data_IF_546047578999
#
_entry.id   IF_546047578999
#
_cell.length_a   1.000
_cell.length_b   1.000
_cell.length_c   1.000
_cell.angle_alpha   90.00
_cell.angle_beta   90.00
_cell.angle_gamma   90.00
#
_symmetry.space_group_name_H-M   'P 1'
#
loop_
_entity.id
_entity.type
_entity.pdbx_description
1 polymer ?
#
# COMPACT_ATOMS: atom_id res chain seq x y z
N UNK A 1 47.08 -1.87 18.69
CA UNK A 1 45.93 -2.42 19.39
C UNK A 1 44.97 -1.77 19.48
N UNK A 2 44.68 -0.84 19.35
CA UNK A 2 43.44 0.00 20.00
C UNK A 2 43.02 0.20 18.43
N UNK A 3 43.68 0.64 17.39
CA UNK A 3 43.32 0.74 15.86
C UNK A 3 42.18 -0.17 15.31
N UNK A 4 43.06 -1.40 15.18
CA UNK A 4 42.11 -2.40 14.76
C UNK A 4 41.37 -3.02 15.44
N UNK A 5 40.73 -2.74 17.04
CA UNK A 5 39.52 -2.70 17.73
C UNK A 5 38.89 -1.68 17.65
N UNK A 6 39.05 -0.81 17.17
CA UNK A 6 38.38 0.67 16.97
C UNK A 6 37.58 0.45 15.59
N UNK A 7 38.11 -0.26 14.60
CA UNK A 7 37.69 -0.24 13.29
C UNK A 7 36.83 -1.35 12.97
N UNK A 8 37.12 -2.49 13.87
CA UNK A 8 36.12 -3.85 14.33
C UNK A 8 34.97 -3.36 14.64
N UNK A 9 34.89 -2.22 15.60
CA UNK A 9 33.61 -1.70 16.64
C UNK A 9 32.77 -1.23 15.43
N UNK A 10 33.66 0.14 14.70
CA UNK A 10 32.96 0.99 13.83
C UNK A 10 32.11 0.00 12.30
N UNK A 11 32.88 -1.38 12.30
CA UNK A 11 32.07 -1.96 10.93
C UNK A 11 31.00 -2.73 11.58
N UNK A 12 30.85 -2.88 13.18
CA UNK A 12 29.85 -3.86 13.65
C UNK A 12 28.60 -2.92 14.04
N UNK A 13 29.14 -1.25 14.40
CA UNK A 13 27.92 -0.34 14.45
C UNK A 13 27.23 0.17 13.43
N UNK A 14 28.20 -0.29 12.05
CA UNK A 14 28.11 0.49 11.02
C UNK A 14 26.87 -0.46 9.99
N UNK A 15 27.61 -1.87 10.57
CA UNK A 15 26.59 -2.97 9.92
C UNK A 15 24.92 -3.09 10.58
N UNK A 16 24.95 -2.78 11.51
CA UNK A 16 23.99 -2.91 12.57
C UNK A 16 22.94 -1.74 12.44
N UNK A 17 23.62 -0.65 12.32
CA UNK A 17 22.91 0.76 11.28
C UNK A 17 21.98 0.29 10.03
N UNK A 18 22.55 -0.10 9.70
CA UNK A 18 22.34 -0.47 7.81
C UNK A 18 21.17 -1.53 8.12
N UNK A 19 21.27 -2.56 9.04
CA UNK A 19 20.63 -3.61 9.49
C UNK A 19 19.28 -3.28 9.79
N UNK A 20 19.31 -2.29 11.04
CA UNK A 20 17.72 -1.29 11.29
C UNK A 20 17.43 -0.76 10.35
N UNK A 21 18.13 0.23 9.74
CA UNK A 21 17.93 0.72 8.50
C UNK A 21 16.21 0.21 7.14
N UNK A 22 17.39 -1.15 7.11
CA UNK A 22 16.86 -2.00 5.94
C UNK A 22 15.37 -2.92 6.36
N UNK A 23 15.64 -2.74 7.85
CA UNK A 23 14.33 -3.65 8.48
C UNK A 23 13.12 -2.59 8.59
N UNK A 24 13.42 -1.07 8.83
CA UNK A 24 12.35 -0.33 8.83
C UNK A 24 11.63 -0.01 7.38
N UNK A 25 13.05 -0.02 6.49
CA UNK A 25 12.13 0.39 4.76
C UNK A 25 11.01 -1.54 4.32
N UNK A 26 11.87 -2.49 4.99
CA UNK A 26 10.78 -3.51 4.75
C UNK A 26 9.21 -3.29 5.16
N UNK A 27 9.71 -2.87 6.47
CA UNK A 27 8.25 -2.73 7.19
C UNK A 27 7.06 -1.62 6.80
N UNK A 28 7.70 -0.50 5.64
CA UNK A 28 7.39 0.13 5.16
C UNK A 28 6.61 -0.17 4.11
N UNK A 29 7.37 -0.78 3.58
CA UNK A 29 7.05 -1.54 2.38
C UNK A 29 5.77 -2.57 2.07
N UNK A 30 5.62 -3.17 3.49
CA UNK A 30 4.71 -4.50 3.82
C UNK A 30 3.17 -3.26 4.19
N UNK A 31 3.70 -1.88 4.99
CA UNK A 31 2.51 -1.33 5.35
C UNK A 31 1.96 -0.35 3.93
N UNK A 32 2.74 0.17 2.85
CA UNK A 32 2.54 0.16 1.87
C UNK A 32 1.37 -0.49 0.50
N UNK A 33 1.71 -1.36 0.91
CA UNK A 33 1.16 -3.05 0.10
C UNK A 33 -0.34 -3.32 0.87
N UNK A 34 -0.30 -3.24 2.03
CA UNK A 34 -1.46 -3.35 2.76
C UNK A 34 -2.56 -2.05 2.69
N UNK A 35 -2.07 -0.91 2.37
CA UNK A 35 -2.92 0.22 2.29
C UNK A 35 -3.03 0.29 0.94
N UNK A 36 -2.21 0.01 -0.39
CA UNK A 36 -2.59 -0.21 -1.57
C UNK A 36 -3.61 -1.15 -1.85
N UNK A 37 -3.43 -2.65 -1.14
CA UNK A 37 -4.67 -3.41 -1.51
C UNK A 37 -5.94 -2.75 -0.87
N UNK A 38 -6.33 -2.36 0.30
CA UNK A 38 -7.80 -1.74 1.05
C UNK A 38 -7.50 -0.64 0.06
N UNK A 39 -7.08 0.25 -0.73
CA UNK A 39 -7.47 1.41 -1.61
C UNK A 39 -7.87 0.58 -3.08
N UNK A 40 -7.72 -0.49 -3.19
CA UNK A 40 -7.90 -1.42 -4.79
C UNK A 40 -8.92 -1.87 -4.37
N UNK A 41 -9.13 -2.48 -2.98
CA UNK A 41 -10.88 -2.85 -2.60
C UNK A 41 -11.86 -1.66 -2.40
N UNK A 42 -11.35 -1.10 -2.11
CA UNK A 42 -12.66 0.53 -1.61
C UNK A 42 -12.50 0.87 -3.34
N UNK A 43 -11.90 1.27 -4.39
CA UNK A 43 -11.99 1.33 -5.37
C UNK A 43 -12.79 0.39 -6.23
N UNK A 44 -12.59 -0.98 -6.01
CA UNK A 44 -13.35 -2.03 -7.02
C UNK A 44 -14.99 -1.75 -6.33
N UNK A 45 -15.11 -1.36 -4.82
CA UNK A 45 -16.47 -1.22 -4.07
C UNK A 45 -17.31 -0.54 -4.67
N UNK A 46 -16.64 1.24 -4.78
CA UNK A 46 -17.21 1.97 -5.49
C UNK A 46 -17.47 2.07 -7.10
N UNK A 47 -16.51 1.49 -7.60
CA UNK A 47 -16.62 1.02 -9.36
C UNK A 47 -18.11 0.04 -9.00
N UNK A 48 -18.29 -0.81 -8.89
CA UNK A 48 -19.58 -1.85 -8.58
C UNK A 48 -20.50 -0.83 -8.51
N UNK A 49 -20.72 0.11 -7.07
CA UNK A 49 -21.92 0.91 -6.70
C UNK A 49 -22.10 1.87 -7.82
N UNK A 50 -21.25 2.60 -8.80
CA UNK A 50 -21.13 3.50 -9.84
C UNK A 50 -22.04 2.65 -10.87
N UNK A 51 -21.52 1.11 -11.30
CA UNK A 51 -21.91 0.34 -12.24
C UNK A 51 -23.88 0.06 -12.11
N UNK A 52 -23.86 -0.16 -10.65
CA UNK A 52 -25.63 -0.32 -10.49
C UNK A 52 -26.04 1.10 -10.84
N UNK A 53 -25.72 2.00 -9.86
CA UNK A 53 -26.47 3.10 -9.98
C UNK A 53 -26.69 3.48 -11.80
N UNK A 54 -26.08 3.41 -12.67
CA UNK A 54 -25.54 3.32 -13.56
C UNK A 54 -27.43 2.24 -14.67
N UNK A 55 -26.51 1.48 -13.87
CA UNK A 55 -27.76 0.49 -14.32
C UNK A 55 -29.21 0.54 -14.06
N UNK A 56 -29.43 1.04 -12.73
CA UNK A 56 -30.77 1.62 -12.40
C UNK A 56 -31.35 3.08 -12.81
N UNK A 57 -30.69 3.47 -12.94
CA UNK A 57 -30.74 4.49 -14.01
C UNK A 57 -31.09 4.47 -15.21
N UNK A 58 -30.46 3.60 -16.16
CA UNK A 58 -31.19 3.31 -17.50
C UNK A 58 -32.18 2.24 -17.40
N UNK A 59 -32.36 1.68 -16.58
CA UNK A 59 -33.91 0.68 -16.48
C UNK A 59 -35.05 1.64 -16.18
N UNK A 60 -34.26 2.94 -15.62
CA UNK A 60 -36.24 4.28 -15.04
C UNK A 60 -35.76 4.89 -16.18
N UNK A 61 -34.78 5.11 -16.73
CA UNK A 61 -34.98 5.72 -18.42
C UNK A 61 -35.96 5.02 -19.06
N UNK A 62 -35.58 3.84 -19.43
CA UNK A 62 -36.36 2.91 -20.44
C UNK A 62 -37.44 2.89 -20.34
N UNK A 63 -38.05 2.56 -18.55
CA UNK A 63 -39.80 2.97 -18.43
C UNK A 63 -39.92 4.13 -18.77
N UNK A 64 -39.56 5.78 -18.46
CA UNK A 64 -39.78 6.56 -18.67
C UNK A 64 -40.10 6.49 -20.30
N UNK A 65 -39.48 6.45 -21.10
CA UNK A 65 -39.24 6.86 -22.31
C UNK A 65 -41.02 5.96 -23.14
N UNK A 66 -41.15 4.46 -22.29
CA UNK A 66 -42.06 3.66 -22.83
C UNK A 66 -43.19 4.04 -22.20
N UNK A 67 -43.49 5.07 -21.34
CA UNK A 67 -44.64 6.31 -20.83
C UNK A 67 -44.90 7.18 -21.49
#
# INVERSE_FOLDING_TARGET
>A
MDSLNLIATLYKQELADANEQAILYKAQCKLYKQEIEQLREQLKQANDEIAKFRNEQAEQNEVEAIE
#
